data_IF_482145698162
#
_entry.id   IF_482145698162
#
_cell.length_a   1.000
_cell.length_b   1.000
_cell.length_c   1.000
_cell.angle_alpha   90.00
_cell.angle_beta   90.00
_cell.angle_gamma   90.00
#
_symmetry.space_group_name_H-M   'P 1'
#
loop_
_entity.id
_entity.type
_entity.pdbx_description
1 polymer ?
#
# COMPACT_ATOMS: atom_id res chain seq x y z
N UNK A 1 17.51 6.14 36.22
CA UNK A 1 16.12 5.55 36.17
C UNK A 1 15.52 7.36 36.06
N UNK A 2 14.00 7.23 35.24
CA UNK A 2 13.15 8.11 35.25
C UNK A 2 12.68 8.09 36.68
N UNK A 3 12.33 9.43 37.48
CA UNK A 3 12.17 9.56 38.45
C UNK A 3 10.57 9.44 39.14
N UNK A 4 9.96 9.10 37.53
CA UNK A 4 8.09 9.85 37.82
C UNK A 4 7.30 8.08 37.37
N UNK A 5 7.88 7.31 37.32
CA UNK A 5 7.20 5.82 37.35
C UNK A 5 6.50 5.78 36.11
N UNK A 6 6.89 6.70 34.79
CA UNK A 6 6.71 6.54 33.56
C UNK A 6 7.03 5.34 32.73
N UNK A 7 5.82 4.39 32.32
CA UNK A 7 5.97 3.37 31.47
C UNK A 7 5.46 3.70 29.87
N UNK A 8 6.61 3.49 28.62
CA UNK A 8 6.77 3.55 27.99
C UNK A 8 6.63 2.54 27.02
N UNK A 9 5.29 2.05 26.52
CA UNK A 9 5.14 0.90 25.57
C UNK A 9 5.41 2.07 24.08
N UNK A 10 6.48 1.21 23.36
CA UNK A 10 6.40 1.18 21.71
C UNK A 10 5.79 -0.06 21.39
N UNK A 11 4.54 -0.33 20.82
CA UNK A 11 4.57 -1.76 19.89
C UNK A 11 5.44 -1.68 18.73
N UNK A 12 5.81 -2.86 18.28
CA UNK A 12 6.26 -3.15 16.82
C UNK A 12 5.52 -1.89 15.49
N UNK A 13 6.39 -1.84 14.64
CA UNK A 13 5.88 -0.55 13.50
C UNK A 13 4.20 -2.08 12.90
N UNK A 14 3.06 -1.45 12.75
CA UNK A 14 2.32 -2.13 12.06
C UNK A 14 1.41 -3.07 12.64
N UNK A 15 2.35 -3.55 13.96
CA UNK A 15 1.65 -4.45 15.06
C UNK A 15 0.34 -3.60 15.35
N UNK A 16 -0.89 -4.20 14.93
CA UNK A 16 -2.55 -4.05 15.84
C UNK A 16 -2.76 -4.88 16.46
N UNK A 17 -3.40 -4.91 17.83
CA UNK A 17 -3.76 -6.02 18.26
C UNK A 17 -4.00 -5.87 20.07
N UNK A 18 -4.31 -6.89 21.34
CA UNK A 18 -3.96 -6.56 22.58
C UNK A 18 -2.71 -7.15 22.94
N UNK A 19 -2.13 -6.31 23.32
CA UNK A 19 -0.39 -6.92 24.24
C UNK A 19 -0.88 -6.67 25.85
N UNK A 20 0.02 -7.46 26.55
CA UNK A 20 0.27 -7.67 27.66
C UNK A 20 1.43 -7.86 28.24
N UNK A 21 1.93 -7.21 29.22
CA UNK A 21 2.91 -7.40 30.05
C UNK A 21 2.52 -7.10 31.86
N UNK A 22 3.23 -7.89 32.31
CA UNK A 22 3.31 -7.81 33.65
C UNK A 22 4.75 -7.25 33.95
N UNK A 23 4.47 -6.61 35.71
CA UNK A 23 5.35 -5.49 36.37
C UNK A 23 5.16 -6.53 37.68
N UNK A 24 6.94 -6.03 38.44
CA UNK A 24 6.46 -7.16 40.20
C UNK A 24 6.18 -5.62 40.65
N UNK A 25 5.28 -5.41 41.49
CA UNK A 25 5.15 -4.82 42.68
C UNK A 25 5.97 -5.47 43.89
N UNK A 26 6.90 -4.16 44.62
CA UNK A 26 8.01 -4.41 45.60
C UNK A 26 7.87 -4.00 46.90
N UNK A 27 7.67 -4.45 47.93
CA UNK A 27 7.70 -3.91 49.05
C UNK A 27 8.13 -3.87 49.98
N UNK A 28 9.26 -3.54 50.44
CA UNK A 28 10.83 -3.77 51.38
C UNK A 28 11.37 -4.92 50.68
N UNK A 29 11.78 -5.04 49.29
CA UNK A 29 12.80 -5.63 48.90
C UNK A 29 11.75 -6.92 48.41
N UNK A 30 10.34 -7.32 48.70
CA UNK A 30 9.86 -8.83 48.75
C UNK A 30 8.63 -8.28 47.67
N UNK A 31 8.35 -8.98 46.34
CA UNK A 31 7.16 -9.11 45.59
C UNK A 31 6.22 -9.50 46.22
N UNK A 32 5.59 -8.29 46.20
CA UNK A 32 4.17 -8.64 47.09
C UNK A 32 2.95 -8.74 45.61
N UNK A 33 3.42 -8.24 44.35
CA UNK A 33 2.22 -8.36 43.30
C UNK A 33 2.71 -8.39 42.30
N UNK A 34 2.27 -9.16 41.46
CA UNK A 34 2.36 -8.93 39.68
C UNK A 34 1.49 -8.75 38.93
N UNK A 35 0.50 -7.43 39.04
CA UNK A 35 -0.61 -6.87 38.13
C UNK A 35 0.52 -6.83 36.87
N UNK A 36 -0.81 -6.73 36.03
CA UNK A 36 -0.56 -7.00 34.10
C UNK A 36 -1.33 -5.80 33.76
N UNK A 37 -0.68 -5.16 32.67
CA UNK A 37 -1.10 -3.94 32.25
C UNK A 37 -1.40 -4.84 30.54
N UNK A 38 -2.76 -4.34 30.23
CA UNK A 38 -3.18 -4.83 28.81
C UNK A 38 -2.90 -3.69 28.01
N UNK A 39 -2.25 -3.95 26.91
CA UNK A 39 -2.53 -2.46 25.92
C UNK A 39 -3.17 -2.92 25.24
N UNK A 40 -4.06 -2.05 24.44
CA UNK A 40 -4.75 -2.00 22.91
C UNK A 40 -3.98 -1.22 21.99
N UNK A 41 -3.77 -2.17 21.04
CA UNK A 41 -3.36 -0.92 19.73
C UNK A 41 -4.23 -1.65 18.98
N UNK A 42 -4.83 -0.16 18.66
CA UNK A 42 -5.85 -0.18 17.13
C UNK A 42 -5.36 0.25 15.89
N UNK A 43 -5.78 -0.48 15.00
CA UNK A 43 -4.98 -1.12 13.63
C UNK A 43 -5.31 0.78 13.12
N UNK A 44 -4.51 0.83 12.38
CA UNK A 44 -4.34 2.53 11.41
C UNK A 44 -3.81 1.88 9.86
N UNK A 45 -5.18 2.26 8.92
CA UNK A 45 -4.60 1.82 7.67
C UNK A 45 -3.74 2.68 7.32
N UNK A 46 -2.57 1.63 6.65
CA UNK A 46 -1.97 2.80 5.40
C UNK A 46 -2.37 2.50 4.44
N UNK A 47 -1.44 3.61 3.97
CA UNK A 47 -1.70 3.50 2.05
C UNK A 47 -1.16 2.33 1.49
N UNK A 48 -1.70 1.72 0.35
CA UNK A 48 -0.78 0.92 -0.71
C UNK A 48 0.29 1.50 -1.02
N UNK A 49 1.75 0.72 -0.97
CA UNK A 49 2.64 0.71 -2.20
C UNK A 49 2.73 0.52 -3.38
N UNK A 50 2.36 1.24 -4.40
CA UNK A 50 2.62 1.17 -6.07
C UNK A 50 3.91 0.99 -6.58
N UNK A 51 4.40 0.39 -7.61
CA UNK A 51 5.30 -0.02 -7.98
C UNK A 51 5.32 0.41 -9.64
N UNK A 52 6.43 1.25 -10.00
CA UNK A 52 6.03 1.72 -11.60
C UNK A 52 6.20 0.75 -12.38
N UNK A 53 5.81 0.03 -13.44
CA UNK A 53 5.37 -0.49 -14.61
C UNK A 53 6.04 -0.71 -15.70
N UNK A 54 6.52 -1.62 -16.66
CA UNK A 54 6.54 -1.49 -18.26
C UNK A 54 6.03 -2.50 -18.93
N UNK A 55 5.58 -1.98 -20.12
CA UNK A 55 4.74 -2.96 -20.65
C UNK A 55 5.45 -3.38 -21.81
N UNK A 56 6.91 -2.94 -22.19
CA UNK A 56 7.62 -3.25 -23.09
C UNK A 56 7.07 -2.74 -24.49
N UNK A 57 7.20 -3.86 -25.72
CA UNK A 57 7.47 -3.07 -27.04
C UNK A 57 5.47 -3.83 -27.49
N UNK A 58 4.74 -3.22 -28.08
CA UNK A 58 3.52 -3.27 -28.45
C UNK A 58 3.54 -3.24 -29.81
N UNK A 59 3.00 -4.11 -30.63
CA UNK A 59 3.04 -4.25 -31.98
C UNK A 59 1.15 -3.68 -32.37
N UNK A 60 0.45 -3.69 -31.49
CA UNK A 60 -0.93 -3.15 -31.34
C UNK A 60 -1.52 -1.85 -30.98
N UNK A 61 -2.07 -1.51 -32.24
CA UNK A 61 -2.33 0.19 -32.23
C UNK A 61 -3.90 0.52 -31.77
N UNK A 62 -4.60 -0.83 -31.52
CA UNK A 62 -5.86 -1.07 -30.58
C UNK A 62 -5.56 -0.39 -29.09
N UNK A 63 -6.70 -1.22 -27.99
CA UNK A 63 -6.65 -0.62 -26.67
C UNK A 63 -6.11 -2.57 -25.77
N UNK A 64 -4.83 -2.26 -25.55
CA UNK A 64 -4.04 -3.06 -24.95
C UNK A 64 -4.72 -3.15 -23.32
N UNK A 65 -4.76 -4.24 -22.59
CA UNK A 65 -5.63 -4.50 -21.30
C UNK A 65 -3.90 -4.73 -20.76
N UNK A 66 -3.61 -3.34 -19.66
CA UNK A 66 -2.88 -4.11 -18.77
C UNK A 66 -3.01 -3.95 -17.06
N UNK A 67 -2.45 -5.10 -16.32
CA UNK A 67 -2.91 -5.07 -15.02
C UNK A 67 -1.74 -4.60 -13.51
N UNK A 68 -1.76 -3.38 -13.76
CA UNK A 68 -0.42 -2.68 -13.36
C UNK A 68 -0.59 -3.23 -11.35
N UNK A 69 -1.77 -4.11 -10.93
CA UNK A 69 -1.25 -4.14 -9.20
C UNK A 69 -1.00 -5.14 -9.20
N UNK A 70 0.21 -6.00 -10.14
CA UNK A 70 0.43 -7.27 -10.15
C UNK A 70 1.67 -7.34 -9.06
N UNK A 71 2.53 -6.12 -8.73
CA UNK A 71 4.22 -6.05 -8.64
C UNK A 71 3.24 -5.28 -7.02
N UNK A 72 2.51 -4.53 -6.55
CA UNK A 72 1.59 -3.63 -5.38
C UNK A 72 1.40 -4.34 -4.37
N UNK A 73 1.94 -3.50 -3.07
CA UNK A 73 1.59 -4.66 -1.78
C UNK A 73 0.84 -3.66 -1.03
N UNK A 74 0.28 -3.44 -0.04
CA UNK A 74 -0.20 -3.08 1.16
C UNK A 74 -0.14 -3.91 2.33
N UNK A 75 -0.01 -2.92 3.62
CA UNK A 75 0.53 -4.18 4.91
C UNK A 75 -0.83 -4.53 5.53
N UNK A 76 -2.02 -4.04 5.62
CA UNK A 76 -3.09 -4.42 5.71
C UNK A 76 -3.57 -5.13 5.11
N UNK A 77 -3.85 -5.37 4.03
CA UNK A 77 -4.77 -5.39 2.70
C UNK A 77 -4.31 -6.52 1.58
N UNK A 78 -4.77 -7.78 0.88
CA UNK A 78 -4.20 -8.62 0.53
C UNK A 78 -3.93 -7.82 -1.01
N UNK A 79 -3.18 -7.95 -1.73
CA UNK A 79 -2.48 -7.71 -2.85
C UNK A 79 -3.53 -7.85 -3.81
N UNK A 80 -4.44 -8.94 -3.79
CA UNK A 80 -5.44 -9.56 -4.63
C UNK A 80 -6.79 -8.54 -4.25
N UNK A 81 -6.66 -7.32 -3.30
CA UNK A 81 -8.09 -6.59 -2.68
C UNK A 81 -8.25 -4.85 -3.54
N UNK A 82 -6.46 -5.07 -3.70
CA UNK A 82 -6.09 -3.56 -4.13
C UNK A 82 -6.88 -3.33 -5.80
N UNK A 83 -6.79 -1.72 -6.02
CA UNK A 83 -7.55 -1.29 -6.96
C UNK A 83 -6.99 0.30 -7.57
N UNK A 84 -6.74 0.00 -9.03
CA UNK A 84 -6.45 1.02 -9.15
C UNK A 84 -7.28 2.19 -8.99
N UNK A 85 -6.91 3.27 -8.29
CA UNK A 85 -7.82 4.63 -8.02
C UNK A 85 -7.74 5.77 -8.78
N UNK A 86 -6.79 5.75 -9.52
CA UNK A 86 -6.57 7.11 -10.57
C UNK A 86 -5.52 6.65 -11.90
N UNK A 87 -6.05 7.54 -12.83
CA UNK A 87 -5.06 7.43 -13.92
C UNK A 87 -4.66 8.98 -14.22
N UNK A 88 -3.56 9.40 -14.77
CA UNK A 88 -2.94 10.82 -14.84
C UNK A 88 -1.63 10.68 -16.18
N UNK A 89 -1.80 12.13 -16.32
CA UNK A 89 -0.27 12.00 -16.81
C UNK A 89 0.02 11.39 -18.04
N UNK A 90 -1.14 10.92 -19.29
CA UNK A 90 -1.18 10.30 -20.11
C UNK A 90 -0.22 10.91 -21.16
N UNK A 91 0.74 10.15 -21.98
CA UNK A 91 1.72 10.74 -23.06
C UNK A 91 1.68 9.81 -23.92
N UNK A 92 1.60 10.52 -25.09
CA UNK A 92 1.12 9.26 -26.45
C UNK A 92 -0.09 8.35 -26.18
N UNK A 93 -0.94 8.14 -25.43
CA UNK A 93 -1.39 7.02 -25.09
C UNK A 93 -3.29 7.75 -24.51
N UNK A 94 -4.03 6.84 -25.23
CA UNK A 94 -5.18 6.74 -24.11
C UNK A 94 -5.88 6.06 -23.27
N UNK A 95 -5.78 6.34 -22.19
CA UNK A 95 -5.70 5.39 -21.14
C UNK A 95 -7.60 5.38 -20.10
N UNK A 96 -7.71 4.30 -19.93
CA UNK A 96 -9.02 3.92 -19.10
C UNK A 96 -9.12 3.20 -18.35
N UNK A 97 -9.38 3.39 -17.21
CA UNK A 97 -9.49 2.40 -15.72
C UNK A 97 -10.86 1.25 -16.54
N UNK A 98 -10.53 -0.33 -16.51
CA UNK A 98 -11.64 -0.92 -16.16
C UNK A 98 -12.77 -1.17 -15.68
N UNK A 99 -13.83 -1.30 -15.38
CA UNK A 99 -14.74 -1.73 -14.87
C UNK A 99 -14.64 -2.12 -13.74
N UNK A 100 -13.77 -3.10 -13.34
CA UNK A 100 -13.50 -4.23 -12.24
C UNK A 100 -12.33 -2.94 -11.37
N UNK A 101 -11.67 -2.23 -11.80
CA UNK A 101 -10.60 -1.54 -11.39
C UNK A 101 -9.62 -2.10 -10.90
N UNK A 102 -9.38 -3.44 -11.61
CA UNK A 102 -8.11 -4.05 -11.49
C UNK A 102 -6.94 -4.07 -12.97
N UNK A 103 -7.42 -3.66 -13.65
CA UNK A 103 -6.94 -3.16 -15.33
C UNK A 103 -7.18 -2.10 -15.92
N UNK A 104 -6.25 -1.47 -16.92
CA UNK A 104 -6.41 -0.12 -17.25
C UNK A 104 -6.22 -0.54 -18.94
N UNK A 105 -7.03 -0.07 -19.61
CA UNK A 105 -7.02 -0.54 -21.22
C UNK A 105 -5.85 0.97 -21.35
N UNK A 106 -5.01 0.57 -22.20
CA UNK A 106 -4.05 2.13 -22.84
C UNK A 106 -4.19 1.14 -24.28
N UNK A 107 -4.61 2.57 -25.18
CA UNK A 107 -4.02 2.64 -26.66
C UNK A 107 -3.29 3.79 -26.87
N UNK A 108 -1.92 3.11 -27.77
CA UNK A 108 -1.03 4.51 -28.06
C UNK A 108 -1.68 5.25 -29.55
N UNK A 109 -1.45 6.19 -29.00
CA UNK A 109 -2.10 7.28 -30.20
C UNK A 109 -0.70 7.78 -31.29
N UNK A 110 0.65 6.84 -31.11
CA UNK A 110 1.64 6.96 -31.87
C UNK A 110 2.58 6.22 -32.12
N UNK A 111 3.75 5.69 -32.65
CA UNK A 111 4.88 5.02 -33.25
C UNK A 111 5.60 6.21 -32.05
N UNK A 112 6.20 4.75 -30.98
CA UNK A 112 7.31 5.32 -30.11
C UNK A 112 6.98 5.29 -28.34
N UNK A 113 7.41 6.14 -27.79
CA UNK A 113 7.68 5.62 -26.57
C UNK A 113 5.96 6.73 -25.91
N UNK A 114 5.05 5.83 -25.03
CA UNK A 114 4.25 6.22 -23.89
C UNK A 114 3.73 6.28 -22.33
N UNK A 115 3.62 7.02 -21.94
CA UNK A 115 3.62 6.57 -20.56
C UNK A 115 1.92 7.45 -19.91
N UNK A 116 1.70 6.62 -18.62
CA UNK A 116 0.95 7.01 -17.45
C UNK A 116 1.61 7.13 -16.25
N UNK A 117 0.42 7.87 -15.50
CA UNK A 117 0.65 7.62 -14.01
C UNK A 117 -0.79 6.23 -13.29
N UNK A 118 -0.74 5.93 -12.60
CA UNK A 118 -1.58 5.36 -12.13
C UNK A 118 -1.42 5.67 -10.67
N UNK A 119 -2.30 5.35 -9.71
CA UNK A 119 -2.55 5.12 -7.93
C UNK A 119 -3.32 3.89 -7.78
N UNK A 120 -2.60 3.03 -6.47
CA UNK A 120 -3.63 2.34 -6.28
C UNK A 120 -4.30 2.42 -4.66
N UNK A 121 -5.62 1.93 -4.83
CA UNK A 121 -6.42 2.20 -3.27
C UNK A 121 -6.81 0.77 -3.13
N UNK A 122 -6.31 0.62 -1.31
CA UNK A 122 -7.02 -0.65 -0.76
C UNK A 122 -8.56 -0.56 -0.27
N UNK A 123 -8.94 -1.37 0.00
CA UNK A 123 -10.47 -1.16 0.20
C UNK A 123 -11.07 -0.31 1.18
N UNK A 124 -10.06 0.19 1.95
CA UNK A 124 -10.69 1.24 3.03
C UNK A 124 -10.67 2.95 2.48
N UNK A 125 -9.97 2.64 1.14
CA UNK A 125 -10.21 4.12 0.11
C UNK A 125 -8.83 4.60 0.37
N UNK A 126 -8.08 4.78 1.62
CA UNK A 126 -6.04 5.09 1.32
C UNK A 126 -5.67 4.73 -0.04
N UNK A 127 -4.99 5.49 -0.63
CA UNK A 127 -4.16 5.82 -1.91
C UNK A 127 -2.49 5.80 -2.01
N UNK A 128 -2.20 5.11 -2.48
CA UNK A 128 -0.83 4.98 -3.18
C UNK A 128 0.08 6.39 -3.25
N UNK A 129 1.21 6.54 -3.79
CA UNK A 129 1.11 7.91 -5.08
C UNK A 129 1.50 7.48 -6.01
N UNK A 130 1.06 8.05 -7.07
CA UNK A 130 0.97 7.60 -8.00
C UNK A 130 2.66 7.04 -8.79
N UNK A 131 2.99 5.99 -9.74
CA UNK A 131 3.77 5.56 -10.33
C UNK A 131 3.69 5.44 -11.68
N UNK A 132 4.98 5.16 -12.19
CA UNK A 132 4.63 6.09 -13.86
C UNK A 132 4.09 4.45 -14.51
N UNK A 133 3.42 3.72 -15.71
CA UNK A 133 3.55 2.99 -15.92
C UNK A 133 3.86 3.23 -17.63
N UNK A 134 5.01 2.76 -18.31
CA UNK A 134 5.51 2.80 -19.50
C UNK A 134 5.79 2.20 -20.51
N UNK A 135 5.87 2.12 -21.98
CA UNK A 135 5.74 1.33 -22.75
C UNK A 135 6.81 1.99 -24.11
N UNK A 136 6.74 1.12 -25.36
CA UNK A 136 6.99 1.64 -26.60
C UNK A 136 5.63 1.08 -27.55
N UNK A 137 5.64 1.95 -28.46
CA UNK A 137 4.31 0.99 -29.92
C UNK A 137 5.55 1.28 -30.90
N UNK A 138 5.92 -0.04 -31.20
CA UNK A 138 6.71 -0.24 -32.52
C UNK A 138 5.59 -0.84 -34.05
N UNK A 139 6.02 -0.45 -35.16
CA UNK A 139 4.91 -0.78 -35.97
C UNK A 139 5.07 -1.74 -36.75
#
# INVERSE_FOLDING_TARGET
MAENGDVVYTPNANFSGTDSFSYYFIVDGTVVATPTVTVTVLPVNDAPVAVADNIGNIVYSGFTTVAPLGNDTDVESPAADLKVSTVSGAVNCEVKIAADRKRVYVKPLAAGPFSFEYAAADPSGAKSAPVTVSGTYVQ
#
